data_IF_482988679980
#
_entry.id   IF_482988679980
#
_cell.length_a   1.000
_cell.length_b   1.000
_cell.length_c   1.000
_cell.angle_alpha   90.00
_cell.angle_beta   90.00
_cell.angle_gamma   90.00
#
_symmetry.space_group_name_H-M   'P 1'
#
loop_
_entity.id
_entity.type
_entity.pdbx_description
1 polymer ?
#
# COMPACT_ATOMS: atom_id res chain seq x y z
N UNK A 1 -13.90 11.14 -29.86
CA UNK A 1 -13.08 10.23 -29.78
C UNK A 1 -11.73 10.06 -29.65
N UNK A 2 -11.28 9.70 -28.46
CA UNK A 2 -9.71 9.91 -28.02
C UNK A 2 -8.84 8.83 -29.01
N UNK A 3 -8.03 9.32 -29.45
CA UNK A 3 -6.71 8.10 -30.06
C UNK A 3 -6.40 7.90 -29.10
N UNK A 4 -5.99 6.57 -29.03
CA UNK A 4 -5.53 5.53 -28.39
C UNK A 4 -4.39 5.38 -28.93
N UNK A 5 -2.97 6.07 -28.21
CA UNK A 5 -1.57 6.14 -28.49
C UNK A 5 -1.21 5.34 -28.25
N UNK A 6 -1.07 4.27 -29.71
CA UNK A 6 -0.67 2.97 -29.84
C UNK A 6 0.96 3.49 -29.00
N UNK A 7 1.21 3.10 -28.08
CA UNK A 7 2.75 3.18 -28.01
C UNK A 7 3.61 2.16 -28.22
N UNK A 8 4.31 2.85 -29.56
CA UNK A 8 5.08 1.85 -30.29
C UNK A 8 6.84 2.02 -29.93
N UNK A 9 7.21 0.94 -29.19
CA UNK A 9 8.36 0.61 -28.65
C UNK A 9 9.59 0.55 -29.71
N UNK A 10 10.26 1.84 -29.79
CA UNK A 10 11.43 2.10 -30.26
C UNK A 10 12.86 1.49 -29.14
N UNK A 11 13.90 1.02 -29.96
CA UNK A 11 14.89 0.72 -29.01
C UNK A 11 15.41 1.82 -27.93
N UNK A 12 15.26 2.96 -28.40
CA UNK A 12 16.13 4.26 -27.86
C UNK A 12 15.12 4.57 -26.60
N UNK A 13 13.87 4.50 -26.45
CA UNK A 13 12.63 4.56 -25.70
C UNK A 13 12.90 3.52 -24.61
N UNK A 14 13.13 1.97 -25.29
CA UNK A 14 13.74 1.40 -24.08
C UNK A 14 14.88 1.03 -23.43
N UNK A 15 16.08 2.07 -24.02
CA UNK A 15 17.30 2.47 -22.80
C UNK A 15 16.70 3.37 -22.08
N UNK A 16 16.11 4.51 -22.46
CA UNK A 16 16.07 5.57 -21.82
C UNK A 16 15.18 5.07 -20.50
N UNK A 17 13.92 4.03 -20.73
CA UNK A 17 13.48 3.60 -19.57
C UNK A 17 14.08 2.35 -18.75
N UNK A 18 15.24 1.85 -19.24
CA UNK A 18 15.78 1.26 -18.71
C UNK A 18 17.14 2.00 -17.89
N UNK A 19 17.29 2.65 -18.41
CA UNK A 19 18.47 3.78 -17.67
C UNK A 19 17.81 4.69 -16.40
N UNK A 20 16.88 4.86 -16.70
CA UNK A 20 15.57 5.80 -15.75
C UNK A 20 15.76 4.43 -14.29
N UNK A 21 15.17 3.45 -14.84
CA UNK A 21 14.81 2.32 -13.94
C UNK A 21 16.14 1.85 -13.08
N UNK A 22 17.26 1.67 -13.59
CA UNK A 22 18.63 1.54 -13.24
C UNK A 22 19.10 2.45 -11.95
N UNK A 23 18.85 3.83 -12.59
CA UNK A 23 19.11 5.05 -11.44
C UNK A 23 18.14 4.95 -10.22
N UNK A 24 16.60 4.67 -10.41
CA UNK A 24 16.25 4.70 -9.55
C UNK A 24 16.57 3.32 -8.60
N UNK A 25 16.68 2.43 -9.00
CA UNK A 25 17.26 1.54 -8.67
C UNK A 25 18.42 1.33 -7.24
N UNK A 26 19.59 2.03 -8.45
CA UNK A 26 20.64 2.61 -7.77
C UNK A 26 20.47 3.43 -6.17
N UNK A 27 19.27 4.21 -6.24
CA UNK A 27 19.35 5.26 -5.55
C UNK A 27 18.33 4.24 -4.11
N UNK A 28 17.62 3.62 -4.34
CA UNK A 28 17.02 2.83 -3.18
C UNK A 28 17.96 1.84 -2.81
N UNK A 29 18.77 1.69 -3.53
CA UNK A 29 20.51 0.60 -3.05
C UNK A 29 21.01 1.53 -1.85
N UNK A 30 21.65 2.77 -2.69
CA UNK A 30 21.72 3.55 -1.79
C UNK A 30 21.25 3.83 -0.02
N UNK A 31 19.89 3.92 -0.59
CA UNK A 31 19.30 4.66 0.38
C UNK A 31 18.77 3.07 1.48
N UNK A 32 18.84 1.91 1.11
CA UNK A 32 18.47 0.37 2.07
C UNK A 32 20.30 0.48 2.57
N UNK A 33 21.28 0.63 2.01
CA UNK A 33 22.72 0.82 2.64
C UNK A 33 22.75 1.93 3.87
N UNK A 34 21.85 2.77 3.83
CA UNK A 34 22.05 3.82 4.71
C UNK A 34 21.36 3.69 6.28
N UNK A 35 20.36 3.21 5.93
CA UNK A 35 19.22 2.52 6.82
C UNK A 35 19.55 1.16 7.40
N UNK A 36 20.61 0.25 6.73
CA UNK A 36 21.17 -1.01 7.20
C UNK A 36 21.62 -0.52 8.84
N UNK A 37 21.37 -1.37 10.30
CA UNK A 37 21.96 -1.70 11.19
C UNK A 37 21.01 -0.74 11.92
N UNK A 38 20.46 0.09 11.87
CA UNK A 38 19.17 1.27 12.14
C UNK A 38 18.21 0.20 13.25
N UNK A 39 18.19 0.98 15.00
CA UNK A 39 17.35 0.19 15.45
C UNK A 39 15.93 1.08 15.10
N UNK A 40 14.96 0.37 14.78
CA UNK A 40 13.32 1.04 14.59
C UNK A 40 12.47 1.11 15.75
N UNK A 41 12.08 2.12 15.91
CA UNK A 41 11.50 2.28 17.33
C UNK A 41 9.80 1.94 17.19
N UNK A 42 9.41 2.02 15.46
CA UNK A 42 8.35 1.98 15.66
C UNK A 42 7.80 0.73 14.69
N UNK A 43 6.99 -0.24 15.51
CA UNK A 43 6.33 -1.21 14.58
C UNK A 43 5.88 -1.31 13.17
N UNK A 44 5.50 -0.66 12.74
CA UNK A 44 4.97 -0.27 11.37
C UNK A 44 6.56 0.22 10.47
N UNK A 45 7.65 1.49 10.92
CA UNK A 45 8.48 1.39 10.50
C UNK A 45 9.73 -0.06 10.27
N UNK A 46 9.58 -0.96 11.41
CA UNK A 46 10.02 -2.16 10.80
C UNK A 46 9.39 -2.77 9.66
N UNK A 47 8.21 -3.40 9.62
CA UNK A 47 7.26 -3.75 8.59
C UNK A 47 7.84 -2.60 7.08
N UNK A 48 7.92 -1.39 7.15
CA UNK A 48 8.16 -0.69 5.93
C UNK A 48 9.41 -1.40 5.46
N UNK A 49 10.23 -1.21 6.70
CA UNK A 49 12.02 -1.53 5.91
C UNK A 49 12.47 -3.27 5.31
N UNK A 50 11.40 -4.47 6.07
CA UNK A 50 11.22 -5.52 5.34
C UNK A 50 9.89 -5.17 4.18
N UNK A 51 8.71 -4.49 3.81
CA UNK A 51 8.69 -4.61 2.45
C UNK A 51 9.35 -3.93 1.74
N UNK A 52 10.09 -2.75 1.98
CA UNK A 52 11.00 -1.97 0.90
C UNK A 52 12.14 -2.82 0.28
N UNK A 53 12.94 -3.80 1.57
CA UNK A 53 13.33 -4.69 1.00
C UNK A 53 13.76 -5.92 0.21
N UNK A 54 12.11 -6.08 0.49
CA UNK A 54 11.22 -6.99 -0.36
C UNK A 54 11.33 -6.54 -1.76
N UNK A 55 10.85 -5.08 -2.03
CA UNK A 55 10.64 -4.43 -3.45
C UNK A 55 11.95 -4.39 -3.78
N UNK A 56 12.75 -3.96 -3.43
CA UNK A 56 14.25 -4.10 -3.76
C UNK A 56 14.79 -5.39 -4.19
N UNK A 57 14.59 -6.27 -3.78
CA UNK A 57 15.18 -7.55 -4.26
C UNK A 57 14.74 -7.82 -5.35
N UNK A 58 12.90 -7.65 -5.97
CA UNK A 58 12.02 -7.79 -7.23
C UNK A 58 12.63 -7.02 -7.82
N UNK A 59 12.74 -5.73 -7.84
CA UNK A 59 13.43 -5.21 -8.86
C UNK A 59 14.98 -4.96 -8.80
N UNK A 60 15.66 -5.82 -8.11
CA UNK A 60 16.85 -6.64 -8.63
C UNK A 60 16.77 -7.69 -9.56
N UNK A 61 15.97 -8.54 -9.54
CA UNK A 61 15.33 -9.84 -10.12
C UNK A 61 14.92 -9.39 -11.35
N UNK A 62 13.80 -8.03 -11.59
CA UNK A 62 13.64 -7.81 -12.82
C UNK A 62 14.21 -7.09 -13.56
N UNK A 63 15.23 -6.48 -13.09
CA UNK A 63 16.42 -5.89 -14.24
C UNK A 63 17.19 -7.03 -14.67
N UNK A 64 17.38 -8.56 -14.01
CA UNK A 64 18.56 -9.56 -14.48
C UNK A 64 17.61 -10.29 -15.45
N UNK A 65 16.36 -10.34 -15.50
CA UNK A 65 15.43 -10.79 -16.48
C UNK A 65 15.00 -9.66 -18.10
N UNK A 66 15.34 -8.76 -17.80
CA UNK A 66 15.19 -7.91 -19.12
C UNK A 66 16.53 -7.84 -19.73
N UNK A 67 16.39 -7.63 -21.19
CA UNK A 67 17.91 -7.27 -21.90
C UNK A 67 18.62 -6.58 -21.49
N UNK A 68 19.97 -7.20 -21.40
CA UNK A 68 20.73 -6.14 -20.93
C UNK A 68 21.82 -5.56 -22.15
N UNK A 69 21.72 -4.05 -21.79
CA UNK A 69 22.70 -3.82 -23.10
C UNK A 69 23.42 -3.83 -23.29
N UNK A 70 24.42 -4.98 -22.91
CA UNK A 70 25.09 -5.93 -23.24
C UNK A 70 25.26 -7.39 -22.70
N UNK A 71 25.44 -7.76 -23.60
CA UNK A 71 24.82 -9.45 -23.31
C UNK A 71 25.89 -10.26 -22.54
N UNK A 72 25.71 -10.56 -21.63
CA UNK A 72 26.81 -11.24 -20.40
C UNK A 72 26.73 -12.70 -21.07
N UNK A 73 28.05 -12.63 -22.20
CA UNK A 73 28.31 -14.04 -22.22
C UNK A 73 27.30 -15.73 -22.33
N UNK A 74 26.30 -15.37 -22.37
CA UNK A 74 25.06 -17.00 -22.02
C UNK A 74 23.88 -16.53 -22.98
N UNK A 75 23.04 -17.37 -22.78
CA UNK A 75 21.66 -17.88 -23.15
C UNK A 75 20.92 -16.94 -22.43
N UNK A 76 20.50 -15.53 -22.39
CA UNK A 76 19.59 -15.21 -21.90
C UNK A 76 17.89 -15.70 -21.85
N UNK A 77 17.48 -15.83 -20.83
CA UNK A 77 16.68 -16.91 -20.71
C UNK A 77 15.54 -15.90 -20.23
N UNK A 78 14.85 -15.27 -21.10
CA UNK A 78 13.75 -14.28 -21.53
C UNK A 78 12.12 -15.03 -20.76
N UNK A 79 12.38 -14.78 -19.92
CA UNK A 79 10.61 -15.50 -19.16
C UNK A 79 9.69 -14.57 -18.91
N UNK A 80 8.88 -14.38 -19.82
CA UNK A 80 8.11 -13.10 -19.69
C UNK A 80 7.19 -13.19 -18.65
N UNK A 81 6.68 -14.28 -18.52
CA UNK A 81 5.73 -15.33 -17.34
C UNK A 81 6.56 -15.25 -15.88
N UNK A 82 7.86 -15.07 -15.37
CA UNK A 82 9.00 -14.85 -14.76
C UNK A 82 8.38 -12.95 -14.38
N UNK A 83 8.95 -12.21 -15.81
CA UNK A 83 8.91 -10.94 -15.49
C UNK A 83 7.64 -10.27 -15.32
N UNK A 84 6.05 -11.12 -16.08
CA UNK A 84 5.15 -10.33 -15.33
C UNK A 84 4.86 -10.82 -13.81
N UNK A 85 5.23 -11.84 -13.20
CA UNK A 85 5.17 -12.33 -11.71
C UNK A 85 5.89 -10.99 -10.92
N UNK A 86 7.01 -11.15 -11.28
CA UNK A 86 7.96 -10.12 -10.93
C UNK A 86 7.38 -8.40 -10.52
N UNK A 87 6.88 -8.08 -11.91
CA UNK A 87 6.09 -6.58 -11.89
C UNK A 87 4.81 -6.83 -10.61
N UNK A 88 3.81 -7.64 -11.47
CA UNK A 88 2.83 -7.99 -10.19
C UNK A 88 3.20 -7.95 -8.51
N UNK A 89 4.55 -8.69 -8.48
CA UNK A 89 4.57 -8.60 -7.24
C UNK A 89 5.16 -7.23 -6.25
N UNK A 90 6.15 -6.78 -7.01
CA UNK A 90 6.10 -5.28 -7.10
C UNK A 90 5.25 -4.03 -6.78
N UNK A 91 4.57 -4.28 -7.87
CA UNK A 91 2.71 -3.79 -7.61
C UNK A 91 1.89 -3.98 -6.56
N UNK A 92 2.09 -5.12 -5.82
CA UNK A 92 1.75 -5.44 -4.58
C UNK A 92 2.25 -5.15 -3.51
N UNK A 93 3.64 -4.93 -3.33
CA UNK A 93 4.73 -4.74 -2.24
C UNK A 93 4.45 -2.94 -2.13
N UNK A 94 4.43 -1.99 -3.18
CA UNK A 94 4.04 -0.98 -3.49
C UNK A 94 3.10 -0.51 -2.82
N UNK A 95 1.60 -1.27 -2.92
CA UNK A 95 1.07 -1.15 -2.02
C UNK A 95 0.85 -1.54 -0.92
N UNK A 96 1.18 -2.47 -0.40
CA UNK A 96 1.51 -2.80 0.86
C UNK A 96 2.20 -1.97 1.63
N UNK A 97 3.43 -1.61 0.84
CA UNK A 97 4.26 -0.76 2.11
C UNK A 97 3.52 1.06 2.46
N UNK A 98 2.73 1.39 1.06
CA UNK A 98 2.09 2.73 1.15
C UNK A 98 0.78 2.58 1.91
N UNK A 99 0.51 1.22 2.34
CA UNK A 99 -0.68 1.31 3.10
C UNK A 99 -0.02 0.81 4.71
N UNK A 100 0.94 0.27 4.68
CA UNK A 100 1.55 0.17 6.07
C UNK A 100 1.96 1.19 6.35
N UNK A 101 2.95 2.12 5.80
CA UNK A 101 3.75 2.97 6.89
C UNK A 101 3.88 4.13 5.92
N UNK A 102 3.25 4.72 4.53
CA UNK A 102 3.71 5.49 3.97
C UNK A 102 2.22 6.86 4.12
N UNK A 103 1.19 6.04 3.92
CA UNK A 103 -0.05 6.57 3.95
C UNK A 103 -0.31 7.54 4.84
N UNK A 104 0.13 9.14 5.06
CA UNK A 104 -0.51 9.60 6.09
C UNK A 104 -1.50 9.73 7.07
N UNK A 105 -2.30 9.12 7.68
CA UNK A 105 -2.75 8.23 8.76
C UNK A 105 -2.68 8.37 10.45
N UNK A 106 -3.65 9.02 10.90
CA UNK A 106 -4.15 8.62 12.13
C UNK A 106 -3.65 8.04 13.32
N UNK A 107 -3.02 7.79 14.45
CA UNK A 107 -2.19 6.58 15.17
C UNK A 107 -3.10 5.66 14.85
N UNK A 108 -4.45 5.73 15.61
CA UNK A 108 -5.35 4.91 16.16
C UNK A 108 -5.73 4.17 13.93
N UNK A 109 -5.52 4.95 12.99
CA UNK A 109 -5.94 3.81 11.96
C UNK A 109 -4.83 3.23 11.74
N UNK A 110 -3.17 3.86 11.67
CA UNK A 110 -2.11 2.63 11.44
C UNK A 110 -2.29 1.77 12.47
N UNK A 111 -2.56 1.82 13.67
CA UNK A 111 -2.25 0.90 14.95
C UNK A 111 -3.65 -0.45 14.06
N UNK A 112 -4.97 -0.24 13.71
CA UNK A 112 -5.70 -0.75 13.36
C UNK A 112 -5.18 -1.51 11.93
N UNK A 113 -4.50 -0.61 10.86
CA UNK A 113 -4.26 -1.80 9.88
C UNK A 113 -3.06 -2.25 9.90
N UNK A 114 -1.82 -2.17 11.44
CA UNK A 114 -0.77 -3.10 11.44
C UNK A 114 -1.84 -4.42 12.39
N UNK A 115 -2.68 -4.24 13.34
CA UNK A 115 -3.57 -5.53 13.65
C UNK A 115 -4.11 -6.62 12.54
N UNK A 116 -4.46 -6.00 11.99
CA UNK A 116 -5.39 -6.16 10.60
C UNK A 116 -4.27 -7.03 9.31
N UNK A 117 -2.92 -6.49 9.45
CA UNK A 117 -1.67 -6.92 8.53
C UNK A 117 -1.44 -8.49 9.59
N UNK A 118 -0.93 -8.17 10.49
CA UNK A 118 -0.83 -9.24 11.68
C UNK A 118 -1.76 -10.39 11.76
N UNK A 119 -3.55 -9.98 11.71
CA UNK A 119 -4.31 -10.86 11.66
C UNK A 119 -4.27 -12.28 10.06
N UNK A 120 -3.89 -11.12 9.35
CA UNK A 120 -3.72 -11.97 7.20
C UNK A 120 -3.05 -13.18 8.06
N UNK A 121 -1.58 -12.67 8.33
CA UNK A 121 -0.90 -13.39 8.98
C UNK A 121 -0.80 -14.87 9.47
N UNK A 122 -2.05 -14.25 10.45
CA UNK A 122 -2.45 -15.75 11.48
C UNK A 122 -3.07 -17.04 10.71
N UNK A 123 -2.29 -17.88 10.32
CA UNK A 123 -3.27 -18.83 10.02
C UNK A 123 -4.16 -19.44 11.27
N UNK A 124 -3.94 -19.59 12.41
CA UNK A 124 -4.60 -19.85 13.54
C UNK A 124 -6.01 -18.92 14.28
N UNK A 125 -7.12 -19.34 13.33
CA UNK A 125 -7.82 -18.56 13.99
C UNK A 125 -8.51 -18.08 15.73
N UNK A 126 -8.26 -18.60 16.35
CA UNK A 126 -8.08 -18.78 17.81
C UNK A 126 -7.25 -17.15 18.37
N UNK A 127 -5.93 -17.23 18.04
CA UNK A 127 -5.05 -15.78 17.87
C UNK A 127 -5.73 -14.69 17.47
N UNK A 128 -5.99 -15.06 16.36
CA UNK A 128 -6.97 -13.47 15.98
C UNK A 128 -8.01 -13.33 16.12
N UNK A 129 -8.88 -14.40 17.08
CA UNK A 129 -10.22 -13.99 17.52
C UNK A 129 -9.84 -12.88 19.00
N UNK A 130 -8.77 -13.40 19.68
CA UNK A 130 -8.04 -12.96 21.32
C UNK A 130 -7.56 -11.47 20.61
N UNK A 131 -6.71 -11.17 19.57
CA UNK A 131 -6.03 -9.94 19.33
C UNK A 131 -7.40 -8.51 19.21
N UNK A 132 -8.69 -9.43 18.12
CA UNK A 132 -9.99 -8.76 17.58
C UNK A 132 -10.78 -8.11 19.53
N UNK A 133 -10.42 -9.08 20.07
CA UNK A 133 -11.57 -8.77 21.56
C UNK A 133 -10.32 -7.71 22.85
N UNK A 134 -9.06 -7.68 22.28
CA UNK A 134 -8.14 -7.11 23.11
C UNK A 134 -8.00 -5.13 22.36
N UNK A 135 -8.74 -5.19 21.44
CA UNK A 135 -8.84 -3.79 20.85
C UNK A 135 -9.56 -2.92 21.63
N UNK A 136 -8.98 -1.59 22.36
CA UNK A 136 -9.91 -0.84 23.26
C UNK A 136 -11.01 -0.64 21.88
N UNK A 137 -12.50 -0.79 22.10
CA UNK A 137 -12.92 -0.22 20.87
C UNK A 137 -13.48 0.87 21.73
N UNK A 138 -13.22 2.05 20.96
CA UNK A 138 -13.35 3.00 21.28
C UNK A 138 -14.95 3.60 20.70
N UNK A 139 -16.11 3.26 21.68
CA UNK A 139 -17.81 3.65 22.25
C UNK A 139 -17.42 5.44 21.19
N UNK A 140 -17.12 5.55 20.34
CA UNK A 140 -17.64 6.79 20.12
C UNK A 140 -18.27 7.07 18.67
N UNK A 141 -18.54 5.87 18.10
CA UNK A 141 -20.24 5.93 17.57
C UNK A 141 -21.45 5.80 17.86
N UNK A 142 -21.78 5.42 19.35
CA UNK A 142 -23.04 5.52 19.95
C UNK A 142 -23.45 6.50 20.86
N UNK A 143 -22.55 7.58 20.26
CA UNK A 143 -23.48 9.07 20.29
C UNK A 143 -24.03 9.83 19.47
N UNK A 144 -24.26 9.50 17.83
CA UNK A 144 -25.44 9.91 17.32
C UNK A 144 -26.69 9.31 17.87
N UNK A 145 -27.13 10.07 19.21
CA UNK A 145 -28.57 9.72 18.71
C UNK A 145 -29.40 9.95 18.12
N UNK A 146 -30.64 9.74 18.01
CA UNK A 146 -31.91 8.88 16.58
C UNK A 146 -32.03 10.42 16.12
N UNK A 147 -32.00 10.20 15.02
CA UNK A 147 -32.31 11.42 14.00
C UNK A 147 -34.07 11.79 14.38
N UNK A 148 -33.88 13.10 14.42
CA UNK A 148 -35.47 13.62 15.06
C UNK A 148 -36.05 13.54 14.19
N UNK A 149 -37.49 12.52 13.99
CA UNK A 149 -38.31 12.33 13.05
C UNK A 149 -39.53 13.14 13.41
N UNK A 150 -39.42 14.19 12.19
CA UNK A 150 -40.35 15.65 12.23
C UNK A 150 -41.80 15.25 12.07
N UNK A 151 -42.07 14.95 13.29
CA UNK A 151 -43.88 14.54 13.46
C UNK A 151 -44.26 15.70 14.45
N UNK A 152 -43.79 16.20 15.29
CA UNK A 152 -45.08 17.13 16.23
C UNK A 152 -44.78 18.66 16.32
N UNK A 153 -44.30 18.82 15.01
CA UNK A 153 -44.95 20.53 15.20
C UNK A 153 -46.32 20.65 13.89
N UNK A 154 -48.02 20.35 14.39
CA UNK A 154 -49.03 20.85 14.17
C UNK A 154 -49.79 20.39 15.16
N UNK A 155 -50.13 20.67 16.32
CA UNK A 155 -51.32 20.92 17.65
C UNK A 155 -50.52 21.91 18.43
N UNK A 156 -50.63 23.31 18.10
CA UNK A 156 -50.42 24.25 19.05
C UNK A 156 -50.38 25.68 18.20
N UNK A 157 -51.03 26.14 17.71
CA UNK A 157 -51.10 27.81 17.48
C UNK A 157 -52.33 27.91 16.88
N UNK A 158 -53.32 27.80 17.07
CA UNK A 158 -54.98 27.93 16.99
C UNK A 158 -55.74 28.32 18.10
N UNK A 159 -55.46 29.32 18.84
CA UNK A 159 -56.06 30.12 19.83
C UNK A 159 -55.50 31.57 19.97
N UNK A 160 -56.96 32.51 19.63
CA UNK A 160 -56.36 34.01 20.15
C UNK A 160 -55.59 34.70 18.90
N UNK A 161 -56.76 35.62 18.00
CA UNK A 161 -56.43 36.89 17.64
C UNK A 161 -57.94 37.22 17.59
N UNK A 162 -58.53 37.62 18.87
CA UNK A 162 -60.04 38.33 18.76
C UNK A 162 -59.85 39.23 19.32
N UNK A 163 -59.39 40.24 19.53
CA UNK A 163 -60.09 41.78 19.88
C UNK A 163 -59.54 42.54 19.08
#
# INVERSE_FOLDING_TARGET
>A
MSTMNSIQMNPQRYIAILSEYDAILAHARAMSDRLAGRCVSEKHLSYAETIFTKLLCHACSLQKLGPMLQPTSGPELWDIGAACVLARTLIEAFDALTYVSLHPVPPVERELRILAWELHDLTDHSTARRMLRSMPVTRHLSAAGPFPTDSARSASALRHSAI
#
